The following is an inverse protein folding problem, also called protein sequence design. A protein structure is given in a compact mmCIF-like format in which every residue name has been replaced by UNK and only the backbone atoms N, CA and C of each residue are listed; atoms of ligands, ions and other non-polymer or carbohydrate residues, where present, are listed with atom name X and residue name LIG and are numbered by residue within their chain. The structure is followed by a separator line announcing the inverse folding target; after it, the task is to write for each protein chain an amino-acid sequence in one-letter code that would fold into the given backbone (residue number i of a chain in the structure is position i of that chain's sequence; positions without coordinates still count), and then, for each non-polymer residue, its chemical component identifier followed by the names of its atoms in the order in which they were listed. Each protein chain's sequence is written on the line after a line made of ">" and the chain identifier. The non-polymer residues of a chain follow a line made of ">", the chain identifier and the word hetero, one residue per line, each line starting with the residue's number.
data_IF_725429764088
#
_entry.id   IF_725429764088
#
_cell.length_a   1.000
_cell.length_b   1.000
_cell.length_c   1.000
_cell.angle_alpha   90.00
_cell.angle_beta   90.00
_cell.angle_gamma   90.00
#
_symmetry.space_group_name_H-M   'P 1'
#
loop_
_entity.id
_entity.type
_entity.pdbx_description
1 polymer ?
#
# COMPACT_ATOMS: atom_id res chain seq x y z
N UNK A 1 22.49 106.16 16.79
CA UNK A 1 21.47 106.61 16.15
C UNK A 1 19.76 106.28 17.02
N UNK A 2 19.91 104.90 17.45
CA UNK A 2 19.01 104.06 18.22
C UNK A 2 18.83 104.92 19.65
N UNK A 3 19.89 104.96 20.41
CA UNK A 3 20.13 105.37 21.49
C UNK A 3 19.52 106.73 21.82
N UNK A 4 19.76 107.71 21.35
CA UNK A 4 19.31 108.57 20.96
C UNK A 4 17.90 108.82 21.03
N UNK A 5 17.05 107.80 20.14
CA UNK A 5 15.26 108.15 20.39
C UNK A 5 15.31 107.71 21.77
N UNK A 6 15.91 106.27 22.49
CA UNK A 6 15.51 105.99 23.79
C UNK A 6 16.17 107.05 25.07
N UNK A 7 16.91 107.40 24.89
CA UNK A 7 17.26 108.77 25.94
C UNK A 7 16.21 109.85 25.65
N UNK A 8 15.51 110.17 24.24
CA UNK A 8 14.33 110.84 24.14
C UNK A 8 12.80 110.58 25.21
N UNK A 9 12.51 109.31 24.93
CA UNK A 9 11.61 108.21 25.65
C UNK A 9 11.73 108.13 27.25
N UNK A 10 13.00 108.11 27.19
CA UNK A 10 13.53 108.18 28.31
C UNK A 10 13.26 109.33 29.45
N UNK A 11 13.77 110.50 28.94
CA UNK A 11 13.34 112.14 29.52
C UNK A 11 12.50 112.32 29.27
N UNK A 12 11.18 112.19 28.47
CA UNK A 12 9.69 112.14 28.89
C UNK A 12 9.18 111.38 29.64
N UNK A 13 9.64 110.03 30.10
CA UNK A 13 8.82 109.40 31.17
C UNK A 13 9.29 110.02 32.43
N UNK A 14 10.50 110.37 32.68
CA UNK A 14 11.21 111.00 34.03
C UNK A 14 10.31 112.49 34.06
N UNK A 15 10.06 113.45 33.36
CA UNK A 15 9.60 114.60 33.22
C UNK A 15 7.98 114.39 33.59
N UNK A 16 7.52 113.42 32.55
CA UNK A 16 6.38 113.31 33.20
C UNK A 16 5.48 112.42 34.57
N UNK A 17 7.03 112.02 34.86
CA UNK A 17 6.81 111.44 36.41
C UNK A 17 6.52 112.60 37.77
N UNK A 18 7.56 113.90 37.10
CA UNK A 18 7.40 114.67 38.12
C UNK A 18 6.39 115.60 37.83
N UNK A 19 5.49 115.84 37.21
CA UNK A 19 4.26 116.47 36.86
C UNK A 19 3.84 116.36 38.00
N UNK A 20 3.25 114.69 38.76
CA UNK A 20 2.55 113.98 39.79
C UNK A 20 3.11 115.26 40.80
N UNK A 21 4.42 115.18 41.19
CA UNK A 21 4.80 115.82 42.40
C UNK A 21 5.13 117.23 42.78
N UNK A 22 4.93 118.05 41.15
CA UNK A 22 5.02 119.15 41.51
C UNK A 22 3.65 119.67 40.07
N UNK A 23 2.73 120.45 41.21
CA UNK A 23 1.50 120.98 40.99
C UNK A 23 1.33 122.19 40.45
N UNK A 24 2.29 123.38 40.58
CA UNK A 24 3.00 124.47 39.65
C UNK A 24 3.91 124.45 38.90
N UNK A 25 3.07 124.60 37.70
CA UNK A 25 3.75 124.93 36.17
C UNK A 25 5.05 125.53 36.40
N UNK A 26 5.18 126.32 36.74
CA UNK A 26 6.48 127.01 36.79
C UNK A 26 7.65 126.36 37.77
N UNK A 27 7.54 125.30 38.30
CA UNK A 27 8.30 124.61 39.30
C UNK A 27 8.93 123.49 38.54
N UNK A 28 7.33 122.58 37.89
CA UNK A 28 8.10 122.08 36.96
C UNK A 28 8.80 122.21 35.91
N UNK A 29 8.57 123.09 35.03
CA UNK A 29 9.28 123.77 34.29
C UNK A 29 11.16 124.01 34.53
N UNK A 30 11.50 124.08 36.13
CA UNK A 30 12.52 124.03 36.39
C UNK A 30 13.01 122.84 36.98
N UNK A 31 12.48 121.86 37.26
CA UNK A 31 12.64 120.88 37.49
C UNK A 31 13.31 119.98 36.13
N UNK A 32 12.15 120.40 35.00
CA UNK A 32 12.47 119.66 33.71
C UNK A 32 13.74 120.33 33.29
N UNK A 33 14.15 121.52 33.47
CA UNK A 33 15.69 121.93 32.81
C UNK A 33 16.61 121.49 33.40
N UNK A 34 16.43 120.72 35.05
CA UNK A 34 17.43 120.24 35.05
C UNK A 34 18.01 118.52 35.06
N UNK A 35 16.41 118.06 34.92
CA UNK A 35 16.76 116.63 34.34
C UNK A 35 17.46 116.72 32.98
N UNK A 36 16.71 117.70 32.69
CA UNK A 36 17.91 117.74 30.61
C UNK A 36 19.05 118.21 30.46
N UNK A 37 19.56 119.04 31.30
CA UNK A 37 20.90 119.09 32.04
C UNK A 37 22.36 118.35 32.74
N UNK A 38 21.04 117.97 33.57
CA UNK A 38 22.38 117.07 34.69
C UNK A 38 22.05 115.58 34.16
N UNK A 39 21.28 114.94 33.78
CA UNK A 39 20.94 114.00 33.78
C UNK A 39 21.28 113.49 32.60
N UNK A 40 20.84 114.04 31.34
CA UNK A 40 21.13 113.64 29.51
C UNK A 40 21.51 114.50 29.09
N UNK A 41 22.26 115.83 29.67
CA UNK A 41 23.51 116.41 29.23
C UNK A 41 22.96 117.40 27.60
N UNK A 42 21.53 116.97 27.73
CA UNK A 42 20.92 118.46 26.78
C UNK A 42 20.63 119.73 27.73
N UNK A 43 21.35 120.76 26.83
CA UNK A 43 20.95 121.74 26.89
C UNK A 43 19.39 122.14 26.62
N UNK A 44 19.16 122.69 28.03
CA UNK A 44 17.10 123.30 28.21
C UNK A 44 16.94 124.08 27.48
N UNK A 45 16.12 124.13 26.10
CA UNK A 45 15.83 125.35 25.03
C UNK A 45 13.21 125.50 25.19
N UNK A 46 13.49 126.82 25.46
CA UNK A 46 12.14 127.31 25.52
C UNK A 46 10.80 126.09 24.93
N UNK A 47 11.26 125.85 23.66
CA UNK A 47 10.28 124.91 22.74
C UNK A 47 10.61 123.43 23.28
N UNK A 48 11.88 122.93 23.14
CA UNK A 48 12.12 121.72 23.74
C UNK A 48 10.94 121.50 25.17
N UNK A 49 11.31 122.30 26.50
CA UNK A 49 10.49 121.90 27.40
C UNK A 49 9.12 121.86 27.32
N UNK A 50 8.74 123.36 26.61
CA UNK A 50 6.86 123.32 26.10
C UNK A 50 6.48 121.66 25.26
N UNK A 51 7.28 121.16 24.37
CA UNK A 51 6.98 120.24 24.22
C UNK A 51 7.12 119.04 24.88
N UNK A 52 7.80 118.94 25.93
CA UNK A 52 8.02 118.03 27.27
C UNK A 52 6.77 117.73 28.35
N UNK A 53 6.57 119.15 28.30
CA UNK A 53 5.81 119.68 29.59
C UNK A 53 4.39 119.91 29.51
N UNK A 54 4.22 120.28 28.35
CA UNK A 54 2.47 120.96 27.49
C UNK A 54 1.55 121.32 28.50
N UNK A 55 2.02 122.28 29.56
CA UNK A 55 1.18 122.93 30.46
C UNK A 55 1.67 124.30 30.21
N UNK A 56 0.56 125.09 30.58
CA UNK A 56 0.46 127.08 30.83
C UNK A 56 0.74 127.39 29.35
N UNK A 57 0.99 129.01 29.85
CA UNK A 57 1.07 130.05 28.35
C UNK A 57 2.58 129.79 27.83
N UNK A 58 2.82 130.35 26.88
CA UNK A 58 4.17 130.63 25.99
C UNK A 58 5.22 131.66 26.49
N UNK A 59 4.83 132.09 27.59
CA UNK A 59 5.61 133.15 28.50
C UNK A 59 6.16 132.41 29.47
N UNK A 60 5.98 131.47 30.33
CA UNK A 60 6.38 130.60 31.16
C UNK A 60 7.71 129.55 31.01
N UNK A 61 7.77 128.80 29.73
CA UNK A 61 8.93 128.10 30.23
C UNK A 61 10.29 129.07 29.64
N UNK A 62 10.17 130.30 29.00
CA UNK A 62 11.11 130.99 29.07
C UNK A 62 11.42 131.93 29.87
N UNK A 63 10.53 132.28 31.23
CA UNK A 63 10.58 132.37 32.49
C UNK A 63 11.32 131.78 33.44
N UNK A 64 11.28 130.77 33.60
CA UNK A 64 11.63 129.15 34.02
C UNK A 64 13.15 128.95 33.54
N UNK A 65 13.30 128.98 32.55
CA UNK A 65 14.53 128.96 31.49
C UNK A 65 15.67 129.75 31.94
N UNK A 66 15.40 131.07 32.24
CA UNK A 66 15.64 132.34 32.33
C UNK A 66 16.65 131.85 33.89
N UNK A 67 15.48 131.64 34.47
CA UNK A 67 15.70 131.75 35.86
C UNK A 67 16.29 130.46 36.15
N UNK A 68 16.14 129.37 35.73
CA UNK A 68 17.37 128.15 36.23
C UNK A 68 18.45 128.47 35.45
N UNK A 69 18.65 129.12 34.84
CA UNK A 69 20.69 129.67 34.54
C UNK A 69 20.72 130.77 35.23
N UNK A 70 20.27 131.25 35.99
CA UNK A 70 20.51 132.11 36.95
C UNK A 70 20.95 131.41 37.82
N UNK A 71 20.11 130.49 38.44
CA UNK A 71 20.31 130.05 39.79
C UNK A 71 21.45 129.12 39.64
N UNK A 72 21.37 128.26 38.16
CA UNK A 72 23.06 127.47 37.96
C UNK A 72 24.11 128.32 38.14
N UNK A 73 24.42 129.03 37.54
CA UNK A 73 24.82 130.55 37.78
C UNK A 73 25.78 130.58 39.00
N UNK A 74 24.89 130.99 39.88
CA UNK A 74 25.15 131.47 41.04
C UNK A 74 25.19 130.44 42.23
N UNK A 75 24.88 129.11 41.80
CA UNK A 75 25.28 127.63 42.55
C UNK A 75 27.01 127.30 41.91
N UNK A 76 27.23 127.25 40.45
CA UNK A 76 28.21 127.21 39.74
C UNK A 76 29.20 128.12 40.50
N UNK A 77 29.15 129.06 40.84
CA UNK A 77 30.32 130.03 41.50
C UNK A 77 30.75 129.46 42.48
N UNK A 78 32.04 128.72 42.04
CA UNK A 78 33.03 128.46 43.22
C UNK A 78 33.75 130.04 43.84
N UNK A 79 32.63 130.46 44.51
CA UNK A 79 33.61 131.61 44.89
C UNK A 79 34.47 131.89 45.97
N UNK A 80 35.85 132.26 44.95
CA UNK A 80 37.00 132.56 45.38
C UNK A 80 37.12 134.15 45.79
N UNK A 81 36.20 134.18 46.60
CA UNK A 81 36.35 135.92 46.82
C UNK A 81 37.11 135.91 47.89
N UNK A 82 38.34 137.14 47.12
CA UNK A 82 39.22 137.96 48.17
C UNK A 82 39.55 137.61 48.76
N UNK A 83 40.70 136.48 48.90
CA UNK A 83 42.06 135.96 49.18
C UNK A 83 43.36 137.03 48.21
N UNK A 84 43.28 138.17 49.07
CA UNK A 84 44.42 138.94 48.17
C UNK A 84 45.79 138.65 48.32
N UNK A 85 46.04 137.23 47.40
CA UNK A 85 47.05 136.69 46.71
C UNK A 85 48.03 137.50 46.00
N UNK A 86 49.05 138.03 46.15
CA UNK A 86 49.96 138.81 44.67
C UNK A 86 49.57 137.90 43.65
N UNK A 87 49.54 138.36 42.28
CA UNK A 87 49.64 137.61 40.93
C UNK A 87 50.47 137.14 40.87
N UNK A 88 51.87 136.50 41.28
CA UNK A 88 53.07 135.89 40.94
C UNK A 88 52.67 134.82 41.80
N UNK A 89 52.05 134.67 43.07
CA UNK A 89 51.25 133.49 43.80
C UNK A 89 50.45 132.63 42.96
N UNK A 90 49.50 133.35 42.05
CA UNK A 90 48.29 132.72 41.70
C UNK A 90 49.13 132.17 40.25
N UNK A 91 49.41 132.76 39.38
CA UNK A 91 50.55 132.13 38.53
C UNK A 91 51.33 130.93 38.89
N UNK A 92 52.10 131.22 40.01
CA UNK A 92 53.17 129.98 40.20
C UNK A 92 52.05 128.98 40.94
N UNK A 93 50.70 129.27 41.73
CA UNK A 93 50.40 127.90 42.04
C UNK A 93 49.52 127.07 40.62
N UNK A 94 48.85 128.43 40.09
CA UNK A 94 47.86 127.71 38.66
C UNK A 94 48.91 126.79 37.87
N UNK A 95 49.95 127.39 37.47
CA UNK A 95 51.00 126.69 37.09
C UNK A 95 51.62 125.20 37.92
N UNK A 96 51.97 125.47 38.97
CA UNK A 96 52.11 124.14 39.64
C UNK A 96 50.74 123.05 39.66
N UNK A 97 49.59 123.27 39.43
CA UNK A 97 48.27 122.35 39.24
C UNK A 97 48.49 122.19 37.80
N UNK A 98 48.83 122.92 37.03
CA UNK A 98 48.34 122.65 35.44
C UNK A 98 49.78 121.73 35.21
N UNK A 99 50.95 121.62 35.92
CA UNK A 99 51.51 121.21 36.00
C UNK A 99 51.40 119.64 36.72
N UNK A 100 50.96 119.67 37.85
CA UNK A 100 50.19 118.24 38.53
C UNK A 100 49.37 117.31 37.77
N UNK A 101 48.14 118.08 36.66
CA UNK A 101 47.60 117.75 36.05
C UNK A 101 47.89 117.59 34.61
N UNK A 102 49.09 117.88 33.97
CA UNK A 102 49.27 117.33 33.22
C UNK A 102 50.10 115.91 33.22
N UNK A 103 50.92 115.93 34.40
CA UNK A 103 51.64 114.26 35.18
C UNK A 103 50.29 113.65 35.61
N UNK A 104 49.08 113.92 36.08
CA UNK A 104 47.86 112.92 36.09
C UNK A 104 47.33 112.16 35.07
N UNK A 105 47.45 113.01 34.06
CA UNK A 105 46.61 112.67 32.68
C UNK A 105 48.02 111.62 32.12
N UNK A 106 48.95 112.35 31.90
CA UNK A 106 49.68 111.35 31.39
C UNK A 106 49.90 109.62 31.93
N UNK A 107 49.70 109.56 33.09
CA UNK A 107 50.00 108.60 33.87
C UNK A 107 48.53 107.89 33.96
N UNK A 108 47.25 108.91 33.72
CA UNK A 108 45.84 108.10 33.13
C UNK A 108 46.08 107.40 32.27
N UNK A 109 46.74 108.24 31.03
CA UNK A 109 46.70 107.63 29.53
C UNK A 109 47.63 106.23 29.35
N UNK A 110 48.55 106.55 30.09
CA UNK A 110 49.34 105.31 29.65
C UNK A 110 48.89 104.09 30.28
N UNK A 111 47.88 104.41 31.93
CA UNK A 111 47.65 103.04 32.02
C UNK A 111 46.38 102.85 31.46
N UNK A 112 45.67 103.50 31.07
CA UNK A 112 44.54 102.88 29.84
C UNK A 112 44.88 102.27 28.96
N UNK A 113 46.21 102.99 28.44
CA UNK A 113 47.09 101.62 27.28
C UNK A 113 47.67 100.18 27.83
N UNK A 114 47.82 100.51 28.73
CA UNK A 114 48.06 99.11 29.95
C UNK A 114 46.95 98.45 29.85
N UNK A 115 45.78 98.64 30.21
CA UNK A 115 44.51 98.08 30.89
C UNK A 115 44.20 97.85 29.46
N UNK A 116 44.05 98.56 28.26
CA UNK A 116 43.60 98.25 26.76
C UNK A 116 44.64 96.89 26.40
N UNK A 117 45.41 96.76 26.63
CA UNK A 117 46.43 95.96 26.74
C UNK A 117 46.40 94.64 26.90
N UNK A 118 45.95 94.18 28.02
CA UNK A 118 45.75 92.96 29.02
C UNK A 118 44.11 92.52 28.59
N UNK A 119 43.36 93.32 28.49
CA UNK A 119 41.82 93.09 27.58
C UNK A 119 41.88 92.71 26.31
N UNK A 120 43.04 93.51 25.20
CA UNK A 120 43.16 92.69 24.21
C UNK A 120 43.61 91.33 24.67
N UNK A 121 44.77 91.44 25.00
CA UNK A 121 45.21 89.35 25.20
C UNK A 121 44.10 88.97 25.97
N UNK A 122 43.49 89.31 26.89
CA UNK A 122 42.54 88.52 27.27
C UNK A 122 41.24 87.91 26.82
N UNK A 123 40.91 89.07 25.77
CA UNK A 123 39.78 88.76 24.81
C UNK A 123 40.57 88.00 23.43
N UNK A 124 41.08 87.73 22.90
CA UNK A 124 42.37 86.86 22.11
C UNK A 124 42.51 85.39 22.91
N UNK A 125 42.98 85.31 23.73
CA UNK A 125 42.82 84.23 24.59
C UNK A 125 41.51 83.60 24.53
N UNK A 126 40.53 84.12 25.06
CA UNK A 126 39.19 83.78 25.38
C UNK A 126 38.23 83.36 23.66
N UNK A 127 38.76 84.23 23.20
CA UNK A 127 38.39 83.92 21.39
C UNK A 127 38.60 82.82 20.99
N UNK A 128 40.36 82.68 21.10
CA UNK A 128 41.49 81.13 20.78
C UNK A 128 40.69 80.00 21.74
N UNK A 129 40.27 80.07 22.51
CA UNK A 129 39.52 79.05 23.76
C UNK A 129 38.01 78.84 23.23
N UNK A 130 37.12 79.85 23.06
CA UNK A 130 35.96 79.50 21.95
C UNK A 130 36.14 78.83 20.98
N UNK A 131 36.96 78.89 19.85
CA UNK A 131 37.05 78.53 18.53
C UNK A 131 37.55 76.99 19.06
N UNK A 132 38.47 76.90 19.54
CA UNK A 132 38.64 74.99 20.29
C UNK A 132 37.65 74.41 20.66
N UNK A 133 36.79 75.06 21.82
CA UNK A 133 35.79 74.54 22.27
C UNK A 133 34.43 74.08 21.26
N UNK A 134 34.42 75.31 20.04
CA UNK A 134 33.53 75.29 18.91
C UNK A 134 34.05 73.63 17.93
N UNK A 135 35.00 73.59 18.15
CA UNK A 135 36.30 72.48 16.87
C UNK A 135 35.75 71.09 17.63
N UNK A 136 36.29 71.29 18.82
CA UNK A 136 35.69 70.02 19.69
C UNK A 136 34.40 69.37 20.08
N UNK A 137 33.29 70.64 20.49
CA UNK A 137 31.98 69.92 19.94
C UNK A 137 31.44 69.72 18.72
N UNK A 138 31.83 70.17 17.39
CA UNK A 138 32.22 69.74 15.94
C UNK A 138 32.74 68.35 16.06
N UNK A 139 33.43 67.94 16.68
CA UNK A 139 34.24 66.33 16.44
C UNK A 139 33.29 65.76 17.65
N UNK A 140 32.92 66.05 18.96
CA UNK A 140 31.86 65.05 19.45
C UNK A 140 30.81 64.64 18.76
N UNK A 141 30.09 65.96 18.12
CA UNK A 141 29.20 65.91 17.50
C UNK A 141 28.98 64.90 16.35
N UNK A 142 30.29 64.97 15.83
CA UNK A 142 30.67 63.71 14.42
C UNK A 142 30.75 62.25 15.26
N UNK A 143 31.59 62.41 16.01
CA UNK A 143 31.80 61.01 16.41
C UNK A 143 30.07 60.52 17.45
N UNK A 144 29.58 61.32 18.00
CA UNK A 144 28.20 60.82 17.98
C UNK A 144 27.34 60.41 17.00
N UNK A 145 27.90 60.66 15.90
CA UNK A 145 27.08 60.59 14.48
C UNK A 145 26.80 59.29 14.23
N UNK A 146 28.08 59.25 14.18
CA UNK A 146 28.81 57.69 13.29
C UNK A 146 28.79 56.79 14.63
N UNK A 147 28.86 57.30 15.75
CA UNK A 147 28.41 55.67 16.46
C UNK A 147 27.13 55.62 16.69
N UNK A 148 26.31 56.26 16.31
CA UNK A 148 24.45 56.04 16.07
C UNK A 148 24.27 55.36 14.77
N UNK A 149 24.95 55.80 13.80
CA UNK A 149 24.67 55.06 12.66
C UNK A 149 25.05 53.72 12.68
N UNK A 150 26.93 53.61 13.36
CA UNK A 150 26.60 52.50 13.60
C UNK A 150 25.70 51.15 14.59
N UNK A 151 25.49 52.07 15.34
CA UNK A 151 23.88 51.32 16.13
C UNK A 151 23.10 51.10 15.49
N UNK A 152 22.85 51.82 14.47
CA UNK A 152 21.19 51.56 13.88
C UNK A 152 21.55 50.60 12.56
N UNK A 153 23.49 50.44 12.40
CA UNK A 153 23.52 49.83 11.47
C UNK A 153 23.36 47.85 12.29
N UNK A 154 24.22 47.85 13.08
CA UNK A 154 24.09 46.37 14.25
C UNK A 154 22.95 46.22 14.56
N UNK A 155 21.67 46.92 14.96
CA UNK A 155 20.29 46.78 14.93
C UNK A 155 20.08 46.30 13.75
N UNK A 156 20.15 46.98 12.66
CA UNK A 156 20.05 46.01 11.51
C UNK A 156 20.33 44.59 10.95
N UNK A 157 21.26 44.37 11.35
CA UNK A 157 22.00 43.25 11.10
C UNK A 157 21.42 42.46 12.09
N UNK A 158 21.40 42.76 13.22
CA UNK A 158 20.73 41.77 14.97
C UNK A 158 19.31 41.31 14.26
N UNK A 159 18.34 42.27 13.70
CA UNK A 159 17.18 42.26 12.87
C UNK A 159 17.43 41.19 11.63
N UNK A 160 17.99 41.03 10.74
CA UNK A 160 18.05 40.20 9.85
C UNK A 160 18.40 38.75 10.58
N UNK A 161 19.63 38.53 10.93
CA UNK A 161 19.66 37.45 11.70
C UNK A 161 18.65 36.90 12.69
N UNK A 162 17.55 38.22 13.30
CA UNK A 162 16.51 37.03 14.15
C UNK A 162 15.47 36.64 12.75
N UNK A 163 15.51 37.15 11.94
CA UNK A 163 14.15 36.98 10.55
C UNK A 163 14.97 35.47 10.18
N UNK A 164 16.36 35.35 9.88
CA UNK A 164 16.57 34.13 9.48
C UNK A 164 16.53 33.03 10.35
N UNK A 165 17.69 33.33 11.69
CA UNK A 165 17.21 32.43 12.74
C UNK A 165 15.04 32.04 12.59
N UNK A 166 14.86 32.64 12.40
CA UNK A 166 13.04 32.43 13.04
C UNK A 166 12.67 31.70 11.59
N UNK A 167 13.35 32.02 10.22
CA UNK A 167 13.19 31.00 9.02
C UNK A 167 13.85 29.87 9.09
N UNK A 168 14.81 29.33 9.76
CA UNK A 168 15.38 28.36 9.77
C UNK A 168 15.27 27.44 10.76
N UNK A 169 14.41 28.40 11.83
CA UNK A 169 13.27 27.32 13.01
C UNK A 169 12.65 26.58 12.46
N UNK A 170 11.70 27.44 11.53
CA UNK A 170 10.39 27.30 10.83
C UNK A 170 10.51 26.19 9.63
N UNK A 171 11.90 26.08 9.24
CA UNK A 171 12.00 25.35 8.49
C UNK A 171 12.21 23.89 8.83
N UNK A 172 13.21 23.91 10.19
CA UNK A 172 12.95 22.66 11.02
C UNK A 172 12.27 22.03 11.25
N UNK A 173 11.26 22.84 11.99
CA UNK A 173 10.01 22.49 12.59
C UNK A 173 9.07 21.52 11.38
N UNK A 174 9.26 22.62 9.93
CA UNK A 174 8.78 21.22 8.84
C UNK A 174 9.18 20.39 8.54
N UNK A 175 10.26 20.16 8.47
CA UNK A 175 11.39 18.95 8.13
C UNK A 175 10.77 17.91 9.61
N UNK A 176 10.82 18.24 10.63
CA UNK A 176 10.71 17.41 12.13
C UNK A 176 9.10 16.68 11.86
N UNK A 177 8.22 17.75 11.35
CA UNK A 177 6.86 16.81 11.37
C UNK A 177 6.92 16.01 10.22
N UNK A 178 7.18 16.14 8.96
CA UNK A 178 7.57 15.44 7.74
C UNK A 178 7.93 14.01 8.07
N UNK A 179 9.10 14.13 9.08
CA UNK A 179 10.03 13.26 9.42
C UNK A 179 9.55 12.40 10.79
N UNK A 180 8.65 12.82 11.37
CA UNK A 180 7.50 12.30 12.10
C UNK A 180 6.50 11.37 11.39
N UNK A 181 5.94 12.53 10.61
CA UNK A 181 5.22 11.52 9.34
C UNK A 181 5.77 10.46 8.81
N UNK A 182 6.46 10.75 7.87
CA UNK A 182 7.17 9.37 7.33
C UNK A 182 7.36 7.86 8.21
N UNK A 183 8.17 8.41 9.59
CA UNK A 183 8.21 7.30 10.82
C UNK A 183 7.11 6.73 11.31
N UNK A 184 5.57 7.66 11.14
CA UNK A 184 4.82 6.62 11.46
C UNK A 184 3.68 5.93 10.51
N UNK A 185 4.36 6.33 8.82
CA UNK A 185 3.70 5.98 7.88
C UNK A 185 4.83 3.95 7.50
N UNK A 186 6.02 4.35 8.24
CA UNK A 186 6.97 3.50 8.46
C UNK A 186 6.55 2.31 8.84
N UNK A 187 5.47 2.65 10.30
CA UNK A 187 5.29 1.87 11.57
C UNK A 187 4.39 1.02 10.72
N UNK A 188 3.32 1.60 10.38
CA UNK A 188 1.66 1.60 10.01
C UNK A 188 2.06 0.40 9.05
N UNK A 189 3.40 0.98 8.20
CA UNK A 189 3.64 -0.34 7.00
C UNK A 189 4.02 -1.86 7.59
N UNK A 190 4.86 -1.64 8.79
CA UNK A 190 5.44 -2.71 9.34
C UNK A 190 4.54 -4.07 9.85
N UNK A 191 3.33 -2.88 10.51
CA UNK A 191 2.09 -3.51 11.30
C UNK A 191 1.51 -4.13 9.97
N UNK A 192 0.81 -4.02 8.89
CA UNK A 192 0.64 -4.47 7.58
C UNK A 192 1.57 -5.69 7.30
N UNK A 193 2.72 -5.50 7.03
CA UNK A 193 3.57 -6.65 6.81
C UNK A 193 3.28 -7.76 7.94
N UNK A 194 3.96 -7.23 8.91
CA UNK A 194 3.48 -8.27 9.87
C UNK A 194 2.00 -9.27 10.08
N UNK A 195 0.80 -8.56 9.59
CA UNK A 195 -0.27 -9.16 9.84
C UNK A 195 -0.31 -10.04 8.71
N UNK A 196 -0.11 -9.52 6.98
CA UNK A 196 0.17 -9.96 6.15
C UNK A 196 0.86 -11.55 5.97
N UNK A 197 1.78 -11.15 6.51
CA UNK A 197 2.94 -12.66 7.15
C UNK A 197 1.99 -13.70 8.22
N UNK A 198 1.37 -13.24 9.29
CA UNK A 198 0.49 -13.71 9.69
C UNK A 198 -0.40 -14.54 9.16
N UNK A 199 -1.01 -13.62 8.29
CA UNK A 199 -2.63 -14.48 7.67
C UNK A 199 -2.10 -15.39 6.69
N UNK A 200 -0.73 -14.95 5.96
CA UNK A 200 -0.23 -15.80 4.68
C UNK A 200 0.15 -16.88 5.80
N UNK A 201 1.25 -17.07 6.56
CA UNK A 201 0.86 -18.14 7.58
C UNK A 201 0.16 -19.50 8.00
N UNK A 202 -0.96 -19.06 8.54
CA UNK A 202 -1.89 -19.44 9.12
C UNK A 202 -2.51 -19.74 7.35
N UNK A 203 -2.56 -19.13 6.36
CA UNK A 203 -3.19 -20.05 5.05
C UNK A 203 -2.39 -21.17 4.67
N UNK A 204 -0.81 -20.83 4.98
CA UNK A 204 -0.18 -22.16 4.34
C UNK A 204 -0.25 -23.55 5.34
N UNK A 205 -0.48 -23.19 6.64
CA UNK A 205 -0.99 -24.22 7.61
C UNK A 205 -2.34 -24.87 7.07
N UNK A 206 -2.99 -23.89 7.54
CA UNK A 206 -4.85 -24.60 6.69
C UNK A 206 -4.48 -25.09 5.26
N UNK A 207 -3.75 -24.74 4.04
CA UNK A 207 -3.09 -25.69 3.03
C UNK A 207 -2.57 -27.17 3.58
N UNK A 208 -1.59 -27.12 4.19
CA UNK A 208 -1.00 -28.19 4.30
C UNK A 208 -1.88 -29.58 5.50
N UNK A 209 -3.22 -28.89 6.22
CA UNK A 209 -3.89 -29.59 6.97
C UNK A 209 -4.68 -29.98 5.95
N UNK A 210 -5.11 -29.78 4.57
CA UNK A 210 -6.21 -29.99 3.52
C UNK A 210 -5.13 -30.86 2.99
N UNK A 211 -3.69 -30.73 2.43
CA UNK A 211 -3.08 -31.32 1.36
C UNK A 211 -3.04 -33.03 2.51
N UNK A 212 -2.62 -32.84 3.81
CA UNK A 212 -2.59 -33.86 5.00
C UNK A 212 -3.62 -34.78 5.16
N UNK A 213 -4.94 -34.06 5.18
CA UNK A 213 -5.61 -34.94 5.25
C UNK A 213 -6.39 -35.46 3.88
N UNK A 214 -6.46 -35.22 2.78
CA UNK A 214 -6.41 -35.50 1.39
C UNK A 214 -5.51 -37.03 1.16
N UNK A 215 -3.81 -36.72 1.97
CA UNK A 215 -3.30 -37.96 1.58
C UNK A 215 -3.66 -39.45 2.78
N UNK A 216 -4.29 -39.01 3.53
CA UNK A 216 -4.73 -39.67 4.56
C UNK A 216 -5.59 -40.56 3.76
N UNK A 217 -6.79 -39.60 3.20
CA UNK A 217 -7.61 -40.05 2.48
C UNK A 217 -7.29 -41.17 1.02
N UNK A 218 -6.41 -40.79 0.62
CA UNK A 218 -5.53 -41.37 -0.20
C UNK A 218 -5.16 -42.92 -0.18
N UNK A 219 -4.30 -42.45 1.07
CA UNK A 219 -3.89 -44.10 1.38
C UNK A 219 -5.07 -44.63 2.20
N UNK A 220 -5.95 -44.24 2.93
CA UNK A 220 -6.91 -45.55 2.92
C UNK A 220 -7.91 -45.82 2.25
N UNK A 221 -7.90 -45.17 1.10
CA UNK A 221 -8.69 -45.53 -0.13
C UNK A 221 -8.35 -46.75 -0.82
N UNK A 222 -6.63 -46.39 -0.67
CA UNK A 222 -5.37 -47.55 -1.06
C UNK A 222 -5.34 -48.76 -0.95
N UNK A 223 -5.59 -48.63 0.39
CA UNK A 223 -5.63 -50.05 1.59
C UNK A 223 -6.89 -50.63 1.10
N UNK A 224 -8.12 -49.82 1.26
CA UNK A 224 -9.36 -50.56 0.63
C UNK A 224 -9.53 -51.16 -1.01
N UNK A 225 -8.85 -50.43 -1.72
CA UNK A 225 -8.97 -51.04 -2.83
C UNK A 225 -7.91 -51.96 -3.04
N UNK A 226 -6.79 -52.37 -2.35
CA UNK A 226 -6.01 -53.62 -2.43
C UNK A 226 -6.45 -54.64 -1.60
N UNK A 227 -7.29 -54.40 -0.52
CA UNK A 227 -8.14 -55.43 0.44
C UNK A 227 -9.12 -56.20 -0.74
N UNK A 228 -9.78 -55.30 -1.86
CA UNK A 228 -11.01 -55.58 -2.23
C UNK A 228 -10.28 -56.24 -4.08
N UNK A 229 -9.32 -55.89 -4.20
CA UNK A 229 -8.42 -56.72 -5.46
C UNK A 229 -8.23 -57.73 -4.57
N UNK A 230 -8.05 -57.80 -3.51
CA UNK A 230 -7.19 -59.86 -2.87
C UNK A 230 -8.68 -60.22 -2.62
N UNK A 231 -9.75 -59.65 -2.48
CA UNK A 231 -11.49 -60.21 -2.59
C UNK A 231 -11.51 -60.77 -3.63
N UNK A 232 -11.19 -60.10 -4.94
CA UNK A 232 -11.66 -60.46 -6.09
C UNK A 232 -10.51 -61.71 -6.54
N UNK A 233 -9.17 -61.08 -6.44
CA UNK A 233 -8.10 -62.34 -6.71
C UNK A 233 -8.65 -63.84 -6.08
N UNK A 234 -9.20 -63.66 -4.94
CA UNK A 234 -9.73 -64.59 -4.12
C UNK A 234 -11.01 -65.61 -4.61
N UNK A 235 -11.82 -64.49 -5.11
CA UNK A 235 -13.32 -65.30 -6.27
C UNK A 235 -12.77 -65.92 -7.64
N UNK A 236 -11.77 -65.18 -8.11
CA UNK A 236 -11.59 -65.54 -9.45
C UNK A 236 -10.61 -67.01 -9.35
N UNK A 237 -9.31 -67.11 -8.20
CA UNK A 237 -8.95 -68.61 -8.11
C UNK A 237 -9.63 -69.24 -8.12
N UNK A 238 -11.19 -68.97 -6.70
CA UNK A 238 -12.18 -69.74 -6.41
C UNK A 238 -12.75 -70.76 -7.63
N UNK A 239 -13.30 -69.22 -8.58
CA UNK A 239 -14.27 -69.18 -9.65
C UNK A 239 -13.27 -70.32 -10.47
N UNK A 240 -11.83 -70.23 -11.33
CA UNK A 240 -11.14 -70.76 -11.89
C UNK A 240 -11.14 -72.67 -10.99
N UNK A 241 -10.93 -72.72 -10.01
CA UNK A 241 -10.77 -74.19 -9.36
C UNK A 241 -11.95 -75.07 -9.71
N UNK A 242 -13.28 -74.13 -9.28
CA UNK A 242 -14.58 -74.52 -9.89
C UNK A 242 -14.65 -75.07 -11.32
N UNK A 243 -14.74 -74.22 -12.57
CA UNK A 243 -14.16 -74.28 -13.59
C UNK A 243 -13.20 -75.73 -13.94
N UNK A 244 -12.53 -75.67 -13.50
CA UNK A 244 -11.65 -76.71 -13.56
C UNK A 244 -11.71 -77.56 -13.15
N UNK A 245 -12.62 -77.87 -12.04
CA UNK A 245 -13.31 -78.87 -11.43
C UNK A 245 -14.53 -79.51 -12.05
N UNK A 246 -15.39 -78.81 -13.06
CA UNK A 246 -16.25 -79.05 -13.54
C UNK A 246 -15.65 -79.82 -15.06
N UNK A 247 -14.81 -79.55 -15.65
CA UNK A 247 -13.97 -79.52 -16.90
C UNK A 247 -13.34 -81.16 -16.32
N UNK A 248 -12.90 -81.80 -15.59
CA UNK A 248 -12.71 -82.87 -15.04
C UNK A 248 -13.95 -83.84 -14.74
N UNK A 249 -14.81 -83.49 -14.38
CA UNK A 249 -16.25 -84.57 -14.31
C UNK A 249 -16.68 -84.24 -15.32
N UNK A 250 -16.67 -83.21 -16.45
CA UNK A 250 -16.94 -83.43 -17.90
C UNK A 250 -15.87 -84.26 -18.37
N UNK A 251 -15.03 -84.66 -18.44
CA UNK A 251 -13.71 -85.24 -18.91
C UNK A 251 -13.87 -86.54 -18.33
N UNK A 252 -14.26 -87.09 -17.13
CA UNK A 252 -14.54 -88.35 -16.60
C UNK A 252 -16.15 -88.77 -17.29
N UNK A 253 -16.77 -88.23 -17.00
CA UNK A 253 -18.32 -88.35 -17.36
C UNK A 253 -17.64 -88.57 -18.91
N UNK A 254 -17.03 -88.13 -20.08
CA UNK A 254 -16.90 -88.60 -21.68
C UNK A 254 -15.80 -89.62 -21.30
N UNK A 255 -14.99 -89.94 -20.58
CA UNK A 255 -13.63 -91.20 -20.65
C UNK A 255 -15.23 -92.71 -19.93
N UNK A 256 -15.78 -92.47 -19.03
CA UNK A 256 -16.99 -93.15 -19.04
C UNK A 256 -17.82 -93.44 -19.78
N UNK A 257 -18.66 -92.85 -20.42
CA UNK A 257 -19.22 -92.35 -21.52
C UNK A 257 -18.97 -93.48 -23.29
N UNK A 258 -17.59 -93.27 -23.21
CA UNK A 258 -16.56 -93.98 -24.34
C UNK A 258 -15.67 -95.48 -23.84
N UNK A 259 -16.01 -95.45 -22.93
CA UNK A 259 -15.75 -96.72 -22.13
C UNK A 259 -16.98 -98.13 -22.51
N UNK A 260 -17.97 -97.04 -22.02
CA UNK A 260 -19.40 -98.05 -22.14
C UNK A 260 -20.19 -97.79 -23.85
N UNK A 261 -19.50 -97.00 -24.78
CA UNK A 261 -19.87 -97.26 -25.75
C UNK A 261 -18.55 -98.21 -26.43
N UNK A 262 -17.31 -98.12 -25.82
CA UNK A 262 -16.24 -99.33 -26.35
C UNK A 262 -17.13 -100.71 -25.86
N UNK A 263 -17.11 -100.58 -24.55
CA UNK A 263 -17.80 -102.09 -23.88
C UNK A 263 -19.48 -102.72 -24.86
N UNK A 264 -20.42 -101.85 -25.16
CA UNK A 264 -21.32 -102.11 -25.91
C UNK A 264 -20.93 -102.58 -27.47
N UNK A 265 -19.96 -102.05 -27.96
CA UNK A 265 -19.17 -101.60 -29.76
C UNK A 265 -18.39 -103.42 -29.59
N UNK A 266 -17.81 -103.96 -28.66
CA UNK A 266 -17.16 -105.07 -28.29
C UNK A 266 -18.48 -106.30 -27.92
N UNK A 267 -19.30 -106.20 -27.20
CA UNK A 267 -20.91 -106.89 -27.06
C UNK A 267 -21.39 -107.13 -28.33
N UNK A 268 -21.54 -105.94 -29.62
CA UNK A 268 -22.43 -106.02 -30.63
C UNK A 268 -20.98 -106.92 -31.36
N UNK A 269 -19.92 -106.66 -31.57
CA UNK A 269 -19.09 -107.64 -32.18
C UNK A 269 -18.86 -109.00 -31.63
N UNK A 270 -19.61 -109.36 -30.80
CA UNK A 270 -19.11 -110.82 -29.71
C UNK A 270 -20.45 -111.16 -31.04
N UNK A 271 -21.45 -110.52 -30.31
CA UNK A 271 -22.84 -111.22 -30.45
C UNK A 271 -23.02 -110.86 -32.54
N UNK A 272 -22.32 -110.32 -33.08
CA UNK A 272 -21.82 -110.53 -34.27
C UNK A 272 -21.23 -111.63 -35.20
N UNK A 273 -20.03 -111.79 -34.22
CA UNK A 273 -19.42 -112.78 -33.99
C UNK A 273 -20.77 -114.37 -34.01
N UNK A 274 -21.51 -114.27 -33.00
CA UNK A 274 -21.69 -115.27 -32.36
C UNK A 274 -23.06 -115.86 -33.46
N UNK A 275 -23.59 -114.87 -33.91
CA UNK A 275 -24.31 -114.71 -35.61
C UNK A 275 -23.82 -115.29 -36.74
N UNK A 276 -22.48 -115.03 -36.72
CA UNK A 276 -21.61 -115.38 -37.72
C UNK A 276 -21.50 -116.98 -37.47
N UNK A 277 -21.38 -117.12 -36.23
CA UNK A 277 -21.56 -118.88 -36.19
C UNK A 277 -22.37 -119.30 -36.40
N UNK A 278 -23.25 -118.79 -36.00
CA UNK A 278 -25.05 -119.56 -36.55
C UNK A 278 -25.36 -119.15 -37.93
N UNK A 279 -24.95 -118.37 -38.55
CA UNK A 279 -24.61 -118.54 -40.48
C UNK A 279 -24.38 -119.72 -40.55
N UNK A 280 -22.70 -119.46 -40.46
CA UNK A 280 -21.92 -120.86 -40.89
C UNK A 280 -22.40 -122.11 -40.54
N UNK A 281 -22.62 -121.86 -39.24
CA UNK A 281 -23.64 -123.35 -38.73
C UNK A 281 -24.91 -123.66 -39.11
N UNK A 282 -26.05 -122.59 -39.80
CA UNK A 282 -26.71 -122.92 -40.57
C UNK A 282 -26.81 -123.03 -42.37
N UNK A 283 -25.31 -122.70 -42.71
CA UNK A 283 -24.79 -123.08 -43.83
C UNK A 283 -24.47 -124.52 -43.68
N UNK A 284 -23.53 -124.67 -42.81
CA UNK A 284 -23.19 -126.50 -43.16
C UNK A 284 -24.27 -126.98 -42.69
N UNK A 285 -25.31 -126.70 -42.44
CA UNK A 285 -26.28 -127.68 -42.09
C UNK A 285 -27.53 -127.74 -43.22
N UNK A 286 -27.53 -126.50 -44.14
CA UNK A 286 -27.90 -126.73 -45.58
C UNK A 286 -27.17 -127.55 -46.57
N UNK A 287 -25.75 -126.89 -46.39
CA UNK A 287 -24.82 -127.81 -47.19
C UNK A 287 -24.75 -129.31 -47.05
N UNK A 288 -24.86 -130.18 -45.55
CA UNK A 288 -25.27 -130.99 -45.30
C UNK A 288 -26.99 -131.72 -45.79
N UNK A 289 -28.19 -130.80 -45.22
CA UNK A 289 -29.04 -131.24 -45.95
C UNK A 289 -29.37 -131.24 -48.07
N UNK A 290 -28.26 -130.67 -48.28
CA UNK A 290 -28.41 -130.55 -49.90
C UNK A 290 -27.07 -131.65 -50.55
N UNK A 291 -26.34 -131.99 -49.38
CA UNK A 291 -25.78 -133.52 -49.28
C UNK A 291 -26.46 -134.83 -49.61
N UNK A 292 -27.67 -134.28 -48.42
CA UNK A 292 -28.80 -135.92 -48.42
C UNK A 292 -29.33 -135.73 -49.45
N UNK A 293 -29.71 -134.71 -49.68
CA UNK A 293 -30.93 -134.79 -50.67
C UNK A 293 -30.32 -135.56 -52.13
N UNK A 294 -29.09 -134.55 -52.36
CA UNK A 294 -28.46 -135.46 -53.47
C UNK A 294 -27.71 -136.83 -53.18
N UNK A 295 -27.94 -137.42 -52.22
CA UNK A 295 -27.76 -138.67 -51.75
C UNK A 295 -28.61 -139.36 -52.17
N UNK A 296 -30.30 -139.23 -51.94
CA UNK A 296 -31.46 -139.50 -51.91
C UNK A 296 -31.95 -139.48 -53.08
N UNK A 297 -31.69 -138.37 -53.93
CA UNK A 297 -31.67 -138.71 -55.65
C UNK A 297 -30.80 -139.32 -56.12
N UNK A 298 -29.88 -139.55 -55.66
CA UNK A 298 -28.83 -140.83 -56.52
C UNK A 298 -29.41 -141.97 -55.93
N UNK A 299 -29.84 -142.44 -54.70
CA UNK A 299 -30.52 -144.24 -54.38
C UNK A 299 -31.81 -143.80 -54.90
N UNK A 300 -32.48 -143.18 -55.07
CA UNK A 300 -33.95 -142.90 -55.37
C UNK A 300 -33.79 -143.38 -57.28
N UNK A 301 -32.67 -142.82 -57.95
CA UNK A 301 -32.11 -143.42 -59.23
C UNK A 301 -31.83 -144.66 -59.39
N UNK A 302 -30.93 -144.84 -58.54
CA UNK A 302 -30.73 -146.12 -58.39
C UNK A 302 -31.45 -147.41 -58.39
N UNK A 303 -32.87 -146.87 -57.19
CA UNK A 303 -34.24 -147.86 -57.17
C UNK A 303 -34.86 -148.11 -59.01
N UNK A 304 -34.64 -146.84 -59.26
CA UNK A 304 -35.31 -146.95 -60.47
C UNK A 304 -34.94 -147.69 -61.79
N UNK A 305 -33.75 -147.78 -61.78
CA UNK A 305 -32.52 -149.03 -62.66
C UNK A 305 -32.61 -150.05 -61.99
N UNK A 306 -33.12 -150.28 -60.27
CA UNK A 306 -33.19 -151.61 -60.28
C UNK A 306 -34.44 -152.15 -60.38
N UNK A 307 -35.21 -151.10 -60.30
CA UNK A 307 -36.85 -151.61 -60.66
C UNK A 307 -37.01 -152.20 -61.82
N UNK A 308 -36.49 -151.00 -63.03
CA UNK A 308 -36.49 -150.95 -64.53
C UNK A 308 -35.93 -152.98 -65.05
N UNK A 309 -34.79 -153.26 -64.24
CA UNK A 309 -34.01 -154.16 -64.57
C UNK A 309 -34.92 -155.44 -64.13
N UNK A 310 -35.72 -155.17 -62.79
CA UNK A 310 -36.94 -156.30 -61.93
C UNK A 310 -37.77 -156.10 -63.24
N UNK A 311 -38.66 -154.93 -63.71
CA UNK A 311 -39.29 -155.00 -64.44
C UNK A 311 -38.92 -156.05 -65.86
N UNK A 312 -37.41 -155.69 -66.21
CA UNK A 312 -37.17 -156.34 -67.48
C UNK A 312 -37.28 -157.94 -67.25
N UNK A 313 -36.72 -158.51 -66.06
CA UNK A 313 -36.82 -159.88 -65.93
C UNK A 313 -38.06 -160.41 -65.53
N UNK A 314 -39.35 -159.72 -64.63
CA UNK A 314 -40.43 -159.80 -64.98
C UNK A 314 -40.98 -160.29 -66.40
N UNK A 315 -40.95 -159.01 -67.50
CA UNK A 315 -41.14 -159.64 -68.46
C UNK A 315 -40.66 -160.77 -69.20
N UNK A 316 -39.43 -160.90 -68.85
CA UNK A 316 -38.39 -162.58 -68.88
C UNK A 316 -39.24 -163.71 -68.62
N UNK A 317 -39.66 -163.71 -67.03
CA UNK A 317 -40.02 -164.73 -66.41
C UNK A 317 -41.97 -164.68 -66.69
N UNK A 318 -42.72 -163.68 -67.39
CA UNK A 318 -44.06 -163.78 -68.06
C UNK A 318 -44.03 -164.82 -69.72
N UNK A 319 -42.67 -164.35 -70.07
CA UNK A 319 -42.47 -164.89 -71.62
C UNK A 319 -41.57 -166.34 -71.50
N UNK A 320 -40.88 -166.67 -70.42
CA UNK A 320 -40.76 -168.18 -70.47
C UNK A 320 -41.65 -168.71 -69.51
N UNK A 321 -43.33 -168.03 -69.01
CA UNK A 321 -44.10 -168.97 -68.41
C UNK A 321 -45.09 -169.17 -69.56
N UNK A 322 -45.24 -168.11 -70.58
CA UNK A 322 -46.47 -168.85 -71.83
C UNK A 322 -45.46 -169.80 -72.41
N UNK A 323 -43.99 -169.70 -73.10
CA UNK A 323 -43.94 -171.11 -73.23
C UNK A 323 -43.76 -172.07 -72.86
N UNK A 324 -44.16 -172.61 -71.47
CA UNK A 324 -44.14 -173.71 -70.57
C UNK A 324 -45.76 -173.95 -70.94
N UNK A 325 -46.62 -173.24 -70.83
CA UNK A 325 -48.05 -173.37 -71.16
C UNK A 325 -48.41 -174.44 -71.96
N UNK A 326 -47.66 -174.04 -73.65
CA UNK A 326 -47.33 -174.69 -74.70
C UNK A 326 -47.31 -176.27 -75.11
N UNK A 327 -46.62 -176.39 -73.64
CA UNK A 327 -46.18 -178.36 -73.55
C UNK A 327 -46.64 -178.92 -72.39
N UNK A 328 -47.63 -178.61 -71.90
CA UNK A 328 -48.15 -179.47 -70.55
C UNK A 328 -49.52 -180.44 -70.79
N UNK A 329 -49.75 -180.33 -71.81
CA UNK A 329 -51.64 -180.58 -72.40
C UNK A 329 -51.82 -181.81 -72.13
N UNK A 330 -51.15 -182.68 -71.64
CA UNK A 330 -51.77 -184.30 -71.26
C UNK A 330 -51.87 -184.67 -70.32
N UNK A 331 -52.56 -183.88 -69.14
CA UNK A 331 -53.20 -184.79 -67.96
C UNK A 331 -54.45 -183.74 -67.39
N UNK A 332 -55.26 -184.81 -67.27
CA UNK A 332 -56.73 -184.36 -67.08
C UNK A 332 -57.62 -185.62 -66.45
N UNK A 333 -59.01 -185.42 -65.89
CA UNK A 333 -59.38 -183.98 -64.92
C UNK A 333 -59.55 -184.14 -63.86
N UNK A 334 -60.14 -183.38 -62.39
CA UNK A 334 -61.23 -183.11 -61.80
C UNK A 334 -61.97 -181.99 -61.04
N UNK A 335 -62.58 -180.97 -60.91
CA UNK A 335 -64.00 -181.32 -59.99
C UNK A 335 -64.05 -181.38 -59.10
N UNK A 336 -64.65 -180.11 -58.17
CA UNK A 336 -65.56 -179.65 -58.36
C UNK A 336 -65.80 -178.52 -57.19
N UNK A 337 -66.40 -177.01 -57.31
CA UNK A 337 -67.32 -176.77 -56.52
C UNK A 337 -67.26 -176.35 -54.84
N UNK A 338 -68.09 -175.52 -54.21
CA UNK A 338 -69.22 -174.79 -54.38
C UNK A 338 -69.26 -173.08 -53.89
N UNK A 339 -70.02 -172.08 -54.67
CA UNK A 339 -71.15 -171.06 -54.34
C UNK A 339 -71.17 -170.42 -52.94
N UNK A 340 -71.18 -168.89 -53.22
CA UNK A 340 -72.24 -168.53 -52.52
C UNK A 340 -72.36 -167.43 -51.03
N UNK A 341 -71.68 -166.45 -51.16
CA UNK A 341 -73.10 -165.00 -50.16
C UNK A 341 -73.14 -165.06 -48.96
N UNK A 342 -73.80 -163.46 -48.28
CA UNK A 342 -73.84 -162.22 -48.46
C UNK A 342 -73.94 -161.34 -47.26
N UNK A 343 -73.74 -159.89 -47.52
CA UNK A 343 -74.26 -159.51 -46.50
C UNK A 343 -74.10 -158.52 -44.88
N UNK A 344 -73.62 -157.67 -44.76
CA UNK A 344 -74.00 -156.16 -44.15
C UNK A 344 -74.71 -156.82 -42.92
N UNK A 345 -74.75 -155.94 -41.93
CA UNK A 345 -74.20 -155.01 -41.44
C UNK A 345 -73.50 -154.67 -40.20
N UNK A 346 -73.12 -153.60 -39.09
CA UNK A 346 -73.58 -152.93 -38.39
C UNK A 346 -71.81 -153.40 -37.38
N UNK A 347 -71.22 -152.30 -36.00
CA UNK A 347 -71.44 -151.19 -35.58
C UNK A 347 -69.89 -151.06 -35.02
N UNK A 348 -69.67 -149.68 -34.34
CA UNK A 348 -70.21 -148.25 -33.82
C UNK A 348 -68.54 -147.51 -33.56
N UNK A 349 -68.24 -145.96 -33.54
CA UNK A 349 -69.26 -144.95 -32.95
C UNK A 349 -68.63 -143.83 -32.90
N UNK A 350 -68.31 -142.69 -32.60
CA UNK A 350 -67.94 -141.30 -32.83
C UNK A 350 -68.46 -141.16 -30.51
N UNK A 351 -68.43 -139.42 -30.05
CA UNK A 351 -66.95 -139.14 -30.20
C UNK A 351 -66.58 -138.24 -28.92
N UNK A 352 -66.15 -137.04 -28.62
CA UNK A 352 -65.85 -136.60 -27.13
C UNK A 352 -65.21 -134.92 -27.24
N UNK A 353 -65.32 -134.19 -27.32
CA UNK A 353 -65.56 -132.27 -26.84
C UNK A 353 -64.11 -131.91 -26.05
N UNK A 354 -63.95 -130.90 -25.86
CA UNK A 354 -63.39 -129.59 -25.18
C UNK A 354 -61.98 -129.61 -25.05
N UNK A 355 -61.11 -128.80 -24.79
CA UNK A 355 -61.10 -127.65 -23.81
C UNK A 355 -61.10 -127.98 -22.25
N UNK A 356 -60.76 -127.16 -21.34
CA UNK A 356 -60.53 -125.38 -21.30
C UNK A 356 -59.53 -125.21 -20.41
N UNK A 357 -58.93 -123.93 -20.31
CA UNK A 357 -58.09 -123.13 -19.50
C UNK A 357 -56.74 -123.53 -18.49
#
# INVERSE_FOLDING_TARGET
>A
MLENRQSTASMQADIDCLRDRFPRTADLYREACAVMFFRYGVTPTTNALYQLVRKGSMSVPSEALKRFWSDLRERARVDLQHADLPDQVKQSGGQLIGEIWALAQKAADESIIVLRQSAMVERDAALAEKDRLEDDIAQLSAQLKDGRDQIAAAEGTIVKQRDELGAAAAAQQETDLRLNEARADIETLRDQISSMLRERAAEIEKLTDRILQAEQRYTDLAKRTLVDLDKERTAATKLQKQLDAERRTFASRIEEIQSEAQRAQFQLARQGQELSAYMTKAELLADERDRAASQTMRTAFQCGELESQLAAERAKVAELREQLERFASTSKPSRREPRSTPVIPRQRRRPGSKQDK
#
